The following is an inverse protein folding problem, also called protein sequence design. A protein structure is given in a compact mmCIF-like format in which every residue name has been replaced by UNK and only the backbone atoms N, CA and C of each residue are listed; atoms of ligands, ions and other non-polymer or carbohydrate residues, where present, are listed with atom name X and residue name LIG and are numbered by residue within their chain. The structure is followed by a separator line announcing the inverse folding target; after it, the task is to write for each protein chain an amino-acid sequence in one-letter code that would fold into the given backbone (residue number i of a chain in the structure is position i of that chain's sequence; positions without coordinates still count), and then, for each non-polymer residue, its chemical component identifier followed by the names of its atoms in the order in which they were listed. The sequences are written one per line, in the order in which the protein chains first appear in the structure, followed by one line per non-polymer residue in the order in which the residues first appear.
data_IF_460365578065
#
_entry.id   IF_460365578065
#
_cell.length_a   1.000
_cell.length_b   1.000
_cell.length_c   1.000
_cell.angle_alpha   90.00
_cell.angle_beta   90.00
_cell.angle_gamma   90.00
#
_symmetry.space_group_name_H-M   'P 1'
#
loop_
_entity.id
_entity.type
_entity.pdbx_description
1 polymer ?
#
# COMPACT_ATOMS: atom_id res chain seq x y z
N UNK A 1 -2.67 -30.64 -9.42
CA UNK A 1 -1.08 -30.78 -10.55
C UNK A 1 -0.19 -31.85 -11.23
N UNK A 2 -0.62 -33.21 -10.16
CA UNK A 2 0.26 -34.18 -9.95
C UNK A 2 -0.35 -35.04 -11.34
N UNK A 3 -1.60 -35.66 -11.49
CA UNK A 3 -2.08 -35.94 -12.69
C UNK A 3 -1.18 -35.43 -14.32
N UNK A 4 -1.42 -33.97 -14.40
CA UNK A 4 -1.20 -33.06 -15.36
C UNK A 4 0.80 -33.63 -15.67
N UNK A 5 1.50 -33.30 -14.50
CA UNK A 5 2.78 -33.81 -14.24
C UNK A 5 2.84 -34.81 -14.70
N UNK A 6 2.27 -35.90 -14.37
CA UNK A 6 2.57 -37.32 -14.80
C UNK A 6 2.08 -37.66 -16.11
N UNK A 7 1.27 -37.22 -16.67
CA UNK A 7 1.11 -37.36 -18.42
C UNK A 7 1.84 -36.51 -18.99
N UNK A 8 2.15 -34.81 -18.39
CA UNK A 8 3.78 -34.66 -19.21
C UNK A 8 4.95 -35.08 -19.24
N UNK A 9 5.06 -36.26 -18.35
CA UNK A 9 6.76 -37.15 -17.98
C UNK A 9 6.36 -38.07 -18.94
N UNK A 10 5.14 -38.88 -18.80
CA UNK A 10 4.81 -40.25 -19.84
C UNK A 10 4.88 -39.40 -20.98
N UNK A 11 4.32 -38.27 -21.83
CA UNK A 11 4.83 -37.81 -23.06
C UNK A 11 6.06 -37.72 -23.35
N UNK A 12 6.98 -36.70 -22.50
CA UNK A 12 8.24 -36.84 -22.54
C UNK A 12 9.08 -37.89 -22.87
N UNK A 13 8.55 -39.04 -21.89
CA UNK A 13 9.17 -40.51 -22.17
C UNK A 13 8.88 -40.84 -23.94
N UNK A 14 7.63 -41.20 -24.06
CA UNK A 14 7.57 -41.22 -25.57
C UNK A 14 7.96 -40.88 -26.82
N UNK A 15 8.12 -39.03 -26.45
CA UNK A 15 8.96 -38.82 -27.31
C UNK A 15 10.40 -38.65 -27.61
N UNK A 16 11.02 -39.13 -26.81
CA UNK A 16 12.68 -39.58 -25.81
C UNK A 16 12.84 -40.40 -25.54
N UNK A 17 12.29 -41.77 -25.99
CA UNK A 17 12.93 -43.36 -25.55
C UNK A 17 14.33 -42.68 -25.35
N UNK A 18 14.12 -43.84 -23.77
CA UNK A 18 15.90 -43.75 -23.42
C UNK A 18 16.51 -42.45 -23.02
N UNK A 19 16.10 -41.63 -22.77
CA UNK A 19 16.59 -40.41 -22.51
C UNK A 19 15.97 -39.80 -21.16
N UNK A 20 14.73 -40.23 -20.69
CA UNK A 20 13.95 -40.19 -19.70
C UNK A 20 13.65 -41.44 -19.13
N UNK A 21 13.92 -41.52 -18.16
CA UNK A 21 13.90 -42.73 -17.10
C UNK A 21 13.18 -41.43 -15.97
N UNK A 22 12.10 -41.26 -15.51
CA UNK A 22 11.25 -40.52 -14.72
C UNK A 22 10.92 -41.81 -13.54
N UNK A 23 11.70 -41.35 -12.14
CA UNK A 23 11.09 -41.82 -11.29
C UNK A 23 10.12 -40.96 -10.63
N UNK A 24 9.36 -41.84 -9.97
CA UNK A 24 7.90 -41.15 -9.63
C UNK A 24 8.08 -40.30 -8.28
N UNK A 25 8.99 -40.14 -7.99
CA UNK A 25 9.54 -39.02 -6.98
C UNK A 25 9.80 -37.63 -7.54
N UNK A 26 10.32 -38.01 -8.75
CA UNK A 26 10.77 -36.39 -9.69
C UNK A 26 9.41 -36.28 -10.07
N UNK A 27 8.12 -36.86 -10.26
CA UNK A 27 6.87 -36.31 -10.89
C UNK A 27 6.52 -35.28 -9.68
N UNK A 28 6.20 -35.89 -8.19
CA UNK A 28 6.01 -35.12 -7.37
C UNK A 28 6.72 -34.35 -6.94
N UNK A 29 7.91 -33.85 -7.22
CA UNK A 29 8.84 -32.70 -6.71
C UNK A 29 8.83 -31.82 -7.76
N UNK A 30 8.25 -32.21 -8.70
CA UNK A 30 7.62 -31.10 -10.20
C UNK A 30 6.64 -30.64 -9.40
N UNK A 31 5.76 -31.77 -9.59
CA UNK A 31 4.21 -31.37 -9.24
C UNK A 31 4.29 -30.11 -7.73
N UNK A 32 5.17 -30.67 -6.76
CA UNK A 32 4.80 -29.56 -5.59
C UNK A 32 5.67 -28.64 -5.91
N UNK A 33 6.84 -28.48 -6.76
CA UNK A 33 7.20 -27.20 -7.76
C UNK A 33 6.28 -26.10 -8.23
N UNK A 34 5.56 -26.91 -9.00
CA UNK A 34 4.59 -26.31 -9.94
C UNK A 34 3.41 -25.42 -9.14
N UNK A 35 3.26 -26.56 -7.53
CA UNK A 35 1.98 -25.86 -6.85
C UNK A 35 2.49 -24.57 -6.23
N UNK A 36 4.24 -24.53 -5.92
CA UNK A 36 4.33 -23.58 -4.98
C UNK A 36 4.67 -22.31 -5.85
N UNK A 37 4.28 -22.39 -6.91
CA UNK A 37 4.69 -20.89 -7.68
C UNK A 37 3.55 -20.63 -8.92
N UNK A 38 2.54 -21.52 -9.08
CA UNK A 38 1.52 -21.10 -9.80
C UNK A 38 0.09 -20.62 -9.21
N UNK A 39 -0.07 -19.60 -10.15
CA UNK A 39 -1.75 -19.30 -9.93
C UNK A 39 -2.56 -20.01 -9.30
N UNK A 40 -2.97 -20.01 -8.78
CA UNK A 40 -4.12 -20.81 -8.17
C UNK A 40 -5.40 -20.08 -8.57
N UNK A 41 -6.12 -20.81 -9.55
CA UNK A 41 -7.64 -20.31 -9.71
C UNK A 41 -8.97 -20.87 -9.35
N UNK A 42 -8.57 -21.90 -8.36
CA UNK A 42 -9.74 -22.58 -7.67
C UNK A 42 -8.83 -22.81 -5.90
N UNK A 43 -8.72 -21.68 -5.42
CA UNK A 43 -7.85 -22.02 -3.99
C UNK A 43 -8.60 -23.16 -3.23
N UNK A 44 -10.26 -23.05 -3.48
CA UNK A 44 -11.14 -23.98 -1.88
C UNK A 44 -10.19 -25.77 -3.05
N UNK A 45 -9.67 -26.15 -3.98
CA UNK A 45 -9.55 -27.10 -4.87
C UNK A 45 -8.11 -27.43 -4.31
N UNK A 46 -7.29 -26.32 -4.03
CA UNK A 46 -5.78 -26.97 -4.02
C UNK A 46 -5.40 -26.74 -2.60
N UNK A 47 -6.40 -26.02 -1.65
CA UNK A 47 -6.20 -26.22 0.05
C UNK A 47 -6.86 -27.53 0.31
N UNK A 48 -8.05 -28.27 -0.37
CA UNK A 48 -8.42 -29.70 0.01
C UNK A 48 -6.98 -30.40 -0.46
N UNK A 49 -6.63 -30.45 -1.56
CA UNK A 49 -5.16 -31.22 -1.75
C UNK A 49 -4.25 -30.98 -0.99
N UNK A 50 -3.70 -29.45 -0.44
CA UNK A 50 -2.93 -29.42 0.62
C UNK A 50 -2.90 -30.18 2.17
N UNK A 51 -4.58 -30.34 2.19
CA UNK A 51 -5.25 -30.80 3.42
C UNK A 51 -4.68 -31.98 3.28
N UNK A 52 -5.06 -33.13 2.37
CA UNK A 52 -4.60 -34.82 1.71
C UNK A 52 -3.34 -35.12 1.52
N UNK A 53 -2.21 -33.77 1.96
CA UNK A 53 -0.94 -33.60 1.77
C UNK A 53 0.02 -34.22 3.03
N UNK A 54 1.62 -34.45 2.76
CA UNK A 54 1.98 -34.65 4.14
C UNK A 54 2.46 -33.13 4.89
N UNK A 55 2.07 -32.40 4.20
CA UNK A 55 2.38 -30.90 5.11
C UNK A 55 0.85 -30.39 5.82
N UNK A 56 -0.06 -31.70 5.61
CA UNK A 56 -1.39 -30.90 6.27
C UNK A 56 -1.23 -30.39 7.76
N UNK A 57 -0.71 -31.63 8.56
CA UNK A 57 -0.15 -31.23 9.68
C UNK A 57 0.22 -30.08 10.52
N UNK A 58 0.96 -29.54 9.56
CA UNK A 58 1.42 -28.48 9.93
C UNK A 58 1.04 -27.32 9.48
N UNK A 59 -0.08 -27.34 7.91
CA UNK A 59 -0.79 -25.97 7.69
C UNK A 59 -1.93 -25.94 8.44
N UNK A 60 -2.48 -27.01 9.14
CA UNK A 60 -3.64 -27.21 10.22
C UNK A 60 -3.01 -26.37 11.41
N UNK A 61 -1.66 -26.02 11.68
CA UNK A 61 -1.72 -25.12 12.51
C UNK A 61 -1.41 -23.86 12.56
N UNK A 62 -0.33 -23.41 11.11
CA UNK A 62 0.38 -22.28 10.84
C UNK A 62 -1.02 -21.11 9.84
N UNK A 63 -2.16 -22.14 9.32
CA UNK A 63 -2.84 -21.02 8.47
C UNK A 63 -4.03 -20.32 9.59
N UNK A 64 -4.20 -21.69 10.46
CA UNK A 64 -5.50 -20.66 11.60
C UNK A 64 -4.77 -19.50 12.41
N UNK A 65 -3.54 -20.12 12.94
CA UNK A 65 -2.88 -19.16 13.78
C UNK A 65 -2.09 -17.99 13.53
N UNK A 66 -1.73 -17.92 12.29
CA UNK A 66 -1.53 -16.23 11.36
C UNK A 66 -3.02 -15.81 10.84
N UNK A 67 -4.14 -16.45 10.49
CA UNK A 67 -5.61 -15.27 10.71
C UNK A 67 -5.64 -15.09 11.60
N UNK A 68 -5.61 -16.11 12.73
CA UNK A 68 -6.53 -15.39 14.12
C UNK A 68 -5.83 -14.26 14.60
N UNK A 69 -3.97 -13.93 14.16
CA UNK A 69 -3.46 -13.24 14.51
C UNK A 69 -3.69 -12.05 13.75
N UNK A 70 -3.38 -11.92 12.66
CA UNK A 70 -3.72 -10.43 11.83
C UNK A 70 -5.08 -10.16 11.93
N UNK A 71 -6.35 -11.18 12.68
CA UNK A 71 -7.70 -10.65 13.06
C UNK A 71 -7.21 -10.07 14.46
N UNK A 72 -6.54 -10.04 14.99
CA UNK A 72 -6.63 -9.77 16.53
C UNK A 72 -5.47 -8.42 16.41
N UNK A 73 -4.34 -8.42 15.87
CA UNK A 73 -3.05 -7.62 15.57
C UNK A 73 -3.64 -6.27 14.67
N UNK A 74 -4.30 -6.65 13.74
CA UNK A 74 -4.44 -5.56 12.94
C UNK A 74 -6.32 -5.29 12.52
N UNK A 75 -7.42 -6.02 12.86
CA UNK A 75 -8.03 -6.17 13.39
C UNK A 75 -8.73 -6.13 11.44
N UNK A 76 -8.05 -7.28 10.70
CA UNK A 76 -8.49 -7.16 9.43
C UNK A 76 -9.32 -8.21 9.00
N UNK A 77 -10.42 -8.85 10.26
CA UNK A 77 -11.42 -9.12 9.97
C UNK A 77 -11.44 -10.16 8.91
N UNK A 78 -10.76 -10.85 8.48
CA UNK A 78 -10.63 -11.46 7.60
C UNK A 78 -11.63 -12.93 6.73
N UNK A 79 -11.70 -13.37 8.50
CA UNK A 79 -13.45 -13.70 8.86
C UNK A 79 -14.84 -13.60 7.81
N UNK A 80 -14.25 -11.92 7.76
CA UNK A 80 -15.59 -11.38 6.79
C UNK A 80 -15.21 -11.65 5.38
N UNK A 81 -14.21 -11.56 4.89
CA UNK A 81 -13.67 -11.72 3.50
C UNK A 81 -13.44 -12.84 3.16
N UNK A 82 -14.13 -14.08 2.84
CA UNK A 82 -13.39 -15.48 2.81
C UNK A 82 -12.69 -15.23 1.86
N UNK A 83 -13.13 -15.14 0.33
CA UNK A 83 -11.91 -14.78 -1.08
C UNK A 83 -10.61 -14.31 -0.42
N UNK A 84 -10.62 -13.43 0.48
CA UNK A 84 -9.22 -13.02 0.76
C UNK A 84 -8.49 -13.73 1.67
N UNK A 85 -9.23 -14.78 2.73
CA UNK A 85 -8.84 -15.56 3.44
C UNK A 85 -8.48 -16.72 2.57
N UNK A 86 -9.09 -17.33 2.14
CA UNK A 86 -8.69 -18.35 0.97
C UNK A 86 -7.18 -18.31 0.51
N UNK A 87 -7.08 -16.65 -0.17
CA UNK A 87 -5.64 -16.47 -0.98
C UNK A 87 -4.89 -16.34 -0.25
N UNK A 88 -4.74 -16.08 1.15
CA UNK A 88 -3.85 -15.86 2.15
C UNK A 88 -3.52 -17.25 2.57
N UNK A 89 -4.76 -18.45 2.67
CA UNK A 89 -4.10 -19.52 2.83
C UNK A 89 -3.29 -20.50 2.31
N UNK A 90 -3.88 -19.93 0.59
CA UNK A 90 -2.77 -20.52 -0.67
C UNK A 90 -1.82 -20.15 -0.16
N UNK A 91 -1.52 -18.23 -0.31
CA UNK A 91 -0.34 -18.38 -0.28
C UNK A 91 0.79 -18.72 1.07
N UNK A 92 0.02 -19.20 2.33
CA UNK A 92 0.85 -19.69 3.49
C UNK A 92 0.94 -21.16 3.11
N UNK A 93 0.44 -22.09 1.78
CA UNK A 93 0.34 -22.95 1.68
C UNK A 93 1.26 -23.23 0.54
N UNK A 94 1.44 -22.22 -0.08
CA UNK A 94 2.64 -22.55 -1.61
C UNK A 94 3.84 -22.28 -0.68
N UNK A 95 4.14 -21.15 0.28
CA UNK A 95 5.22 -21.08 1.31
C UNK A 95 5.66 -22.31 1.80
N UNK A 96 4.58 -22.57 2.39
CA UNK A 96 4.94 -24.34 3.34
C UNK A 96 5.63 -25.22 2.49
N UNK A 97 4.53 -25.48 1.03
CA UNK A 97 5.18 -27.04 0.11
C UNK A 97 6.81 -26.13 -0.31
N UNK A 98 7.21 -24.88 -0.31
CA UNK A 98 8.31 -24.66 -0.84
C UNK A 98 9.82 -25.10 -0.03
N UNK A 99 8.92 -24.76 1.10
CA UNK A 99 9.75 -24.94 2.63
C UNK A 99 10.13 -26.58 2.83
N UNK A 100 9.20 -27.37 2.90
CA UNK A 100 8.97 -28.85 2.99
C UNK A 100 9.93 -29.49 1.91
N UNK A 101 9.62 -29.12 0.97
CA UNK A 101 10.53 -29.42 -0.52
C UNK A 101 11.96 -28.68 -0.60
N UNK A 102 12.57 -28.07 0.27
CA UNK A 102 13.37 -26.64 -0.01
C UNK A 102 13.51 -26.62 -1.16
N UNK A 103 12.80 -26.22 -1.99
CA UNK A 103 13.31 -25.83 -3.48
C UNK A 103 13.56 -24.05 -2.71
N UNK A 104 14.31 -23.89 -3.52
CA UNK A 104 15.55 -22.42 -3.80
C UNK A 104 14.56 -22.02 -4.65
N UNK A 105 13.79 -20.88 -4.81
CA UNK A 105 13.55 -20.10 -5.91
C UNK A 105 14.63 -19.02 -6.30
N UNK A 106 15.38 -19.49 -7.79
CA UNK A 106 16.33 -18.72 -8.40
C UNK A 106 16.08 -17.14 -8.43
N UNK A 107 14.64 -17.60 -9.43
CA UNK A 107 13.63 -16.24 -9.67
C UNK A 107 13.47 -15.58 -8.81
N UNK A 108 14.74 -14.92 -8.30
CA UNK A 108 14.21 -13.31 -7.76
C UNK A 108 13.50 -12.32 -8.81
N UNK A 109 12.61 -11.81 -8.31
CA UNK A 109 11.77 -10.45 -8.87
C UNK A 109 12.90 -9.80 -8.05
N UNK A 110 13.56 -8.83 -8.98
CA UNK A 110 14.68 -8.27 -8.29
C UNK A 110 14.42 -6.92 -7.90
N UNK A 111 15.16 -6.91 -6.48
CA UNK A 111 15.02 -6.06 -5.35
C UNK A 111 14.58 -4.94 -5.71
N UNK A 112 14.89 -4.34 -6.65
CA UNK A 112 14.73 -3.20 -7.13
C UNK A 112 12.85 -2.64 -7.70
N UNK A 113 11.98 -4.15 -7.92
CA UNK A 113 10.49 -4.41 -7.72
C UNK A 113 9.90 -4.25 -6.39
N UNK A 114 10.50 -5.18 -5.50
CA UNK A 114 10.27 -4.79 -4.47
C UNK A 114 10.08 -3.47 -3.65
N UNK A 115 11.37 -2.94 -4.03
CA UNK A 115 11.69 -1.73 -3.45
C UNK A 115 10.60 -0.64 -3.89
N UNK A 116 10.48 -0.88 -5.08
CA UNK A 116 9.80 0.38 -6.25
C UNK A 116 8.11 0.06 -5.04
N UNK A 117 7.97 -1.02 -5.12
CA UNK A 117 6.05 -1.43 -4.86
C UNK A 117 6.15 -1.37 -3.21
N UNK A 118 7.60 -1.07 -2.86
CA UNK A 118 7.58 -0.90 -1.01
C UNK A 118 7.35 0.73 -0.90
N UNK A 119 7.65 1.56 -1.91
CA UNK A 119 7.55 3.06 -2.06
C UNK A 119 6.29 3.34 -2.60
N UNK A 120 5.91 2.75 -3.63
CA UNK A 120 4.98 3.45 -4.06
C UNK A 120 3.45 2.60 -3.07
N UNK A 121 3.75 1.93 -1.99
CA UNK A 121 2.19 1.57 -1.18
C UNK A 121 2.86 1.12 0.46
N UNK A 122 3.02 1.62 1.11
CA UNK A 122 3.96 1.88 2.26
C UNK A 122 3.46 1.05 3.02
N UNK A 123 2.29 1.00 3.65
CA UNK A 123 1.36 0.22 4.45
C UNK A 123 0.94 -0.82 4.18
N UNK A 124 0.86 -1.56 3.09
CA UNK A 124 0.93 -2.70 2.71
C UNK A 124 2.24 -3.70 2.92
N UNK A 125 3.13 -2.33 2.28
CA UNK A 125 4.90 -3.39 2.28
C UNK A 125 4.82 -3.45 4.29
N UNK A 126 4.63 -2.33 4.75
CA UNK A 126 4.94 -2.72 6.51
C UNK A 126 3.89 -4.27 6.57
N UNK A 127 2.73 -4.36 6.36
CA UNK A 127 1.82 -5.27 6.28
C UNK A 127 2.32 -6.55 6.21
N UNK A 128 3.10 -6.67 4.72
CA UNK A 128 3.66 -7.89 3.68
C UNK A 128 4.90 -8.56 5.01
N UNK A 129 5.79 -7.15 5.11
CA UNK A 129 6.55 -7.27 6.51
C UNK A 129 6.73 -8.47 7.51
N UNK A 130 5.39 -7.68 8.16
CA UNK A 130 5.10 -8.08 9.81
C UNK A 130 4.72 -9.27 9.75
N UNK A 131 3.73 -9.99 8.58
CA UNK A 131 3.78 -11.23 8.61
C UNK A 131 4.85 -12.41 7.96
N UNK A 132 5.39 -11.87 6.98
CA UNK A 132 6.66 -12.72 6.92
C UNK A 132 7.76 -12.86 7.94
N UNK A 133 7.75 -11.33 8.99
CA UNK A 133 8.75 -11.58 10.11
C UNK A 133 8.02 -12.61 11.05
N UNK A 134 6.82 -12.48 11.50
CA UNK A 134 6.02 -13.38 11.94
C UNK A 134 6.46 -14.96 11.80
N UNK A 135 6.32 -15.18 10.88
CA UNK A 135 6.59 -16.85 10.34
C UNK A 135 7.59 -17.37 9.80
N UNK A 136 8.55 -16.35 10.01
CA UNK A 136 10.07 -16.28 9.98
C UNK A 136 10.49 -16.58 11.52
N UNK A 137 9.74 -15.35 12.28
CA UNK A 137 10.15 -15.60 13.87
C UNK A 137 9.73 -17.24 14.56
N UNK A 138 8.39 -17.51 13.97
CA UNK A 138 7.46 -18.39 15.40
C UNK A 138 7.35 -19.63 14.60
N UNK A 139 7.91 -19.83 13.22
CA UNK A 139 7.57 -20.78 12.65
C UNK A 139 8.56 -21.56 11.45
N UNK A 140 10.24 -20.69 12.13
CA UNK A 140 11.19 -20.74 11.50
C UNK A 140 11.32 -20.80 9.94
N UNK A 141 10.46 -20.12 8.69
CA UNK A 141 10.49 -20.02 7.72
C UNK A 141 11.89 -19.57 7.24
N UNK A 142 12.37 -19.53 6.39
CA UNK A 142 13.32 -18.80 5.94
C UNK A 142 12.86 -18.47 3.93
N UNK A 143 12.38 -17.67 4.08
CA UNK A 143 11.67 -16.25 3.32
C UNK A 143 12.37 -15.74 2.39
N UNK A 144 11.80 -15.98 0.64
CA UNK A 144 12.53 -15.42 -0.09
C UNK A 144 12.33 -13.71 -0.58
N UNK A 145 12.76 -13.25 -0.98
CA UNK A 145 12.33 -11.36 -1.49
C UNK A 145 10.97 -11.99 -2.27
N UNK A 146 10.49 -13.04 -3.00
CA UNK A 146 9.23 -13.41 -3.60
C UNK A 146 8.22 -13.44 -2.52
N UNK A 147 8.53 -14.21 -1.74
CA UNK A 147 7.72 -14.65 -0.75
C UNK A 147 6.96 -13.26 -0.21
N UNK A 148 8.06 -12.14 -0.06
CA UNK A 148 7.56 -10.96 0.90
C UNK A 148 6.38 -10.40 -0.19
N UNK A 149 7.34 -10.18 -1.46
CA UNK A 149 6.38 -9.45 -2.52
C UNK A 149 5.28 -10.34 -2.83
N UNK A 150 4.68 -11.56 -2.40
CA UNK A 150 3.38 -12.06 -2.62
C UNK A 150 2.65 -11.51 -1.31
N UNK A 151 3.25 -11.58 -0.24
CA UNK A 151 2.43 -10.71 0.82
C UNK A 151 2.06 -9.53 0.56
N UNK A 152 3.03 -8.32 0.42
CA UNK A 152 2.51 -6.84 -0.27
C UNK A 152 1.83 -7.18 -1.08
N UNK A 153 1.84 -7.79 -2.23
CA UNK A 153 0.48 -7.84 -3.34
C UNK A 153 -0.69 -8.37 -2.74
N UNK A 154 -1.12 -9.27 -2.19
CA UNK A 154 -1.90 -9.70 -1.70
C UNK A 154 -3.00 -8.78 -0.63
N UNK A 155 -1.90 -7.97 0.16
CA UNK A 155 -2.59 -6.79 1.33
C UNK A 155 -2.57 -5.48 0.18
N UNK A 156 -2.30 -5.24 -1.23
CA UNK A 156 -2.17 -4.38 -1.52
C UNK A 156 -3.93 -4.93 -2.27
N UNK A 157 -4.34 -5.55 -2.83
CA UNK A 157 -5.06 -6.17 -3.66
C UNK A 157 -6.30 -6.45 -2.51
N UNK A 158 -6.00 -6.84 -1.00
CA UNK A 158 -6.96 -6.64 0.04
C UNK A 158 -7.35 -5.27 0.37
N UNK A 159 -6.60 -4.20 0.63
CA UNK A 159 -7.07 -3.04 0.89
C UNK A 159 -7.28 -2.07 -0.03
N UNK A 160 -6.99 -2.19 -1.38
CA UNK A 160 -7.78 -1.64 -2.40
C UNK A 160 -9.31 -1.67 -2.28
N UNK A 161 -9.87 -3.30 -1.98
CA UNK A 161 -10.99 -3.53 -2.21
C UNK A 161 -11.97 -3.05 -0.98
N UNK A 162 -11.47 -2.53 -0.27
CA UNK A 162 -11.49 -1.44 1.34
C UNK A 162 -12.77 -0.84 0.39
N UNK A 163 -14.17 -0.10 0.21
CA UNK A 163 -14.44 0.80 -0.06
C UNK A 163 -14.05 1.86 1.03
N UNK A 164 -14.20 3.00 0.21
CA UNK A 164 -13.48 4.37 1.36
C UNK A 164 -15.07 5.21 1.12
N UNK A 165 -15.71 5.44 2.57
CA UNK A 165 -16.69 6.50 2.46
C UNK A 165 -16.66 7.86 1.44
N UNK A 166 -16.86 8.12 0.28
CA UNK A 166 -16.55 8.95 -0.03
C UNK A 166 -17.52 10.33 0.09
N UNK A 167 -17.11 11.41 0.75
CA UNK A 167 -18.29 12.05 0.82
C UNK A 167 -18.27 13.11 -0.38
N UNK A 168 -19.18 12.97 -1.56
CA UNK A 168 -19.76 13.98 -2.80
C UNK A 168 -19.84 15.13 -2.50
N UNK A 169 -19.28 15.90 -3.63
CA UNK A 169 -19.18 16.90 -3.64
C UNK A 169 -20.12 17.45 -4.35
N UNK A 170 -20.18 18.80 -3.75
CA UNK A 170 -20.82 19.91 -4.95
C UNK A 170 -20.26 21.12 -5.28
N UNK A 171 -19.84 20.34 -7.07
CA UNK A 171 -18.49 21.22 -7.86
C UNK A 171 -19.52 22.52 -8.02
N UNK A 172 -19.35 23.58 -8.27
CA UNK A 172 -19.42 24.77 -9.37
C UNK A 172 -18.36 24.48 -10.56
N UNK A 173 -18.94 24.73 -11.66
CA UNK A 173 -17.89 24.72 -12.80
C UNK A 173 -18.52 25.95 -13.75
N UNK A 174 -17.40 26.83 -13.93
CA UNK A 174 -17.48 27.80 -14.81
C UNK A 174 -16.06 28.05 -15.80
N UNK A 175 -16.16 28.96 -16.76
CA UNK A 175 -15.56 28.71 -17.80
C UNK A 175 -15.11 30.32 -18.90
N UNK A 176 -14.04 30.98 -18.85
CA UNK A 176 -13.79 32.14 -19.11
C UNK A 176 -14.14 32.28 -20.99
N UNK A 177 -14.38 31.01 -21.60
CA UNK A 177 -15.17 30.76 -22.72
C UNK A 177 -16.64 30.25 -22.82
N UNK A 178 -17.37 31.07 -21.66
CA UNK A 178 -18.84 31.09 -21.43
C UNK A 178 -19.45 29.69 -21.57
N UNK A 179 -20.83 29.67 -21.02
CA UNK A 179 -21.50 28.61 -20.80
C UNK A 179 -21.79 27.03 -21.55
N UNK A 180 -21.58 27.57 -22.50
CA UNK A 180 -21.54 26.06 -23.48
C UNK A 180 -20.16 24.90 -22.69
N UNK A 181 -19.08 26.01 -22.75
CA UNK A 181 -17.92 25.35 -22.55
C UNK A 181 -18.02 24.66 -21.37
N UNK A 182 -18.42 25.72 -19.95
CA UNK A 182 -18.77 25.16 -18.87
C UNK A 182 -19.53 23.91 -18.89
N UNK A 183 -20.48 23.65 -19.78
CA UNK A 183 -21.49 22.27 -19.54
C UNK A 183 -20.71 21.05 -20.43
N UNK A 184 -19.87 21.36 -21.31
CA UNK A 184 -19.08 20.48 -21.82
C UNK A 184 -17.89 20.07 -21.03
N UNK A 185 -17.59 20.84 -20.27
CA UNK A 185 -16.48 20.11 -18.81
C UNK A 185 -16.87 19.95 -17.92
N UNK A 186 -18.58 20.29 -17.85
CA UNK A 186 -19.12 19.11 -17.02
C UNK A 186 -19.79 17.71 -16.92
N UNK A 187 -19.63 17.23 -18.33
CA UNK A 187 -20.57 16.13 -18.60
C UNK A 187 -18.61 15.54 -18.93
N UNK A 188 -17.77 15.94 -19.23
CA UNK A 188 -16.87 14.86 -18.73
C UNK A 188 -16.14 14.91 -17.40
N UNK A 189 -16.28 15.37 -16.75
CA UNK A 189 -15.87 15.34 -15.37
C UNK A 189 -17.23 14.72 -14.96
N UNK A 190 -18.42 14.70 -15.26
CA UNK A 190 -19.45 13.68 -14.70
C UNK A 190 -19.37 12.40 -15.32
N UNK A 191 -18.99 12.27 -16.39
CA UNK A 191 -18.24 10.68 -17.02
C UNK A 191 -17.67 10.14 -16.00
N UNK A 192 -16.36 11.20 -16.04
CA UNK A 192 -14.87 9.79 -14.94
C UNK A 192 -14.92 10.03 -13.44
N UNK A 193 -15.72 10.74 -13.02
CA UNK A 193 -15.67 11.35 -11.47
C UNK A 193 -17.47 11.29 -10.97
N UNK A 194 -18.27 11.23 -11.73
CA UNK A 194 -19.63 10.97 -11.00
C UNK A 194 -20.20 10.33 -10.08
N UNK A 195 -19.14 9.05 -9.38
CA UNK A 195 -19.14 8.43 -8.03
C UNK A 195 -19.30 9.84 -6.84
N UNK A 196 -17.99 10.76 -7.22
CA UNK A 196 -18.02 11.28 -6.38
C UNK A 196 -18.52 12.52 -6.02
N UNK A 197 -19.63 13.00 -7.24
CA UNK A 197 -20.11 14.72 -7.14
C UNK A 197 -21.63 13.99 -6.44
N UNK A 198 -22.28 15.06 -5.60
CA UNK A 198 -23.53 15.49 -5.32
C UNK A 198 -24.03 15.83 -6.25
N UNK A 199 -23.79 17.13 -6.63
CA UNK A 199 -24.47 17.96 -7.44
C UNK A 199 -23.48 18.71 -8.15
N UNK A 200 -23.38 19.19 -9.42
CA UNK A 200 -22.66 19.76 -10.28
C UNK A 200 -23.68 21.01 -10.90
N UNK A 201 -22.99 21.94 -11.18
CA UNK A 201 -23.73 23.67 -11.45
C UNK A 201 -22.72 24.26 -12.37
N UNK A 202 -23.51 23.91 -13.52
CA UNK A 202 -22.51 25.49 -14.32
C UNK A 202 -23.26 27.21 -14.54
N UNK A 203 -22.33 28.03 -14.75
CA UNK A 203 -22.59 28.67 -14.68
C UNK A 203 -21.30 29.58 -15.67
N UNK A 204 -21.94 30.84 -15.68
CA UNK A 204 -20.61 31.92 -16.82
C UNK A 204 -20.34 32.47 -15.00
N UNK A 205 -18.75 33.55 -15.66
CA UNK A 205 -17.89 33.75 -14.85
C UNK A 205 -18.43 34.60 -14.47
N UNK A 206 -19.12 35.60 -14.53
CA UNK A 206 -19.27 36.75 -13.87
C UNK A 206 -20.68 36.04 -13.31
N UNK A 207 -21.48 35.48 -13.00
CA UNK A 207 -21.98 35.15 -11.84
C UNK A 207 -21.69 34.08 -11.22
N UNK A 208 -20.56 33.84 -10.79
CA UNK A 208 -19.53 33.38 -9.71
C UNK A 208 -20.11 34.40 -7.83
N UNK A 209 -19.90 36.02 -8.81
CA UNK A 209 -20.21 37.08 -7.14
C UNK A 209 -21.79 37.09 -6.76
N UNK A 210 -22.92 36.27 -7.15
CA UNK A 210 -23.79 36.29 -7.32
C UNK A 210 -24.25 34.93 -6.46
N UNK A 211 -23.22 34.38 -6.91
CA UNK A 211 -23.55 32.70 -6.03
C UNK A 211 -23.35 33.00 -4.69
N UNK A 212 -24.01 32.05 -4.16
CA UNK A 212 -23.65 31.67 -2.61
C UNK A 212 -22.56 30.64 -2.22
N UNK A 213 -21.25 30.73 -2.16
CA UNK A 213 -20.24 29.87 -2.18
C UNK A 213 -20.19 28.66 -1.32
N UNK A 214 -21.00 29.00 0.03
CA UNK A 214 -21.11 28.02 0.66
C UNK A 214 -22.37 26.90 0.53
N UNK A 215 -23.10 26.89 -0.97
CA UNK A 215 -23.64 25.51 -1.37
C UNK A 215 -22.50 24.77 -2.50
N UNK A 216 -21.36 25.13 -2.37
CA UNK A 216 -20.46 24.49 -3.29
C UNK A 216 -19.24 23.73 -2.41
N UNK A 217 -18.67 23.04 -2.39
CA UNK A 217 -17.40 22.61 -1.83
C UNK A 217 -16.14 22.62 -2.73
N UNK A 218 -16.25 22.61 -3.98
CA UNK A 218 -15.23 23.50 -4.99
C UNK A 218 -15.60 23.61 -6.14
N UNK A 219 -14.67 24.87 -6.86
CA UNK A 219 -14.68 25.25 -7.83
C UNK A 219 -13.73 24.86 -9.14
N UNK A 220 -14.30 24.37 -10.18
CA UNK A 220 -13.70 23.97 -11.52
C UNK A 220 -13.96 24.96 -12.78
N UNK A 221 -12.48 25.75 -12.69
CA UNK A 221 -12.51 26.30 -14.37
C UNK A 221 -11.34 26.73 -15.45
N UNK A 222 -11.22 26.73 -16.17
CA UNK A 222 -9.93 26.56 -16.95
C UNK A 222 -9.48 28.30 -16.94
N UNK A 223 -9.56 28.99 -16.22
CA UNK A 223 -9.73 30.54 -15.88
C UNK A 223 -8.95 30.40 -14.47
N UNK A 224 -7.39 31.38 -14.92
CA UNK A 224 -6.70 31.92 -13.87
C UNK A 224 -8.07 33.12 -12.67
N UNK A 225 -8.39 32.49 -11.60
CA UNK A 225 -9.16 33.12 -10.57
C UNK A 225 -7.97 34.17 -10.10
N UNK A 226 -7.07 33.74 -9.56
CA UNK A 226 -5.85 34.66 -9.10
C UNK A 226 -5.23 36.22 -9.50
N UNK A 227 -5.27 35.95 -10.76
CA UNK A 227 -5.02 37.05 -12.00
C UNK A 227 -6.01 38.92 -11.55
N UNK A 228 -7.23 37.58 -11.23
CA UNK A 228 -8.51 38.98 -11.06
C UNK A 228 -9.39 39.34 -9.78
N UNK A 229 -8.69 39.35 -8.84
CA UNK A 229 -9.49 39.56 -7.51
C UNK A 229 -10.85 40.38 -7.25
N UNK A 230 -11.01 40.84 -8.99
CA UNK A 230 -12.00 41.14 -8.70
C UNK A 230 -13.65 40.51 -9.07
N UNK A 231 -13.11 39.12 -9.30
CA UNK A 231 -14.21 38.38 -9.64
C UNK A 231 -14.25 37.04 -8.52
N UNK A 232 -12.95 36.94 -7.61
CA UNK A 232 -12.95 36.09 -6.79
C UNK A 232 -12.27 36.58 -5.18
N UNK A 233 -13.03 36.76 -4.39
CA UNK A 233 -12.61 36.98 -3.23
C UNK A 233 -12.64 35.86 -2.29
N UNK A 234 -13.42 34.86 -2.88
CA UNK A 234 -13.64 33.28 -1.94
C UNK A 234 -12.76 32.38 -1.17
N UNK A 235 -13.37 31.85 -0.33
CA UNK A 235 -12.68 31.18 0.51
C UNK A 235 -13.20 29.50 -0.50
N UNK A 236 -13.90 30.04 -1.33
CA UNK A 236 -13.98 28.56 -2.03
C UNK A 236 -12.82 27.71 -2.88
N UNK A 237 -11.90 26.67 -2.39
CA UNK A 237 -10.90 26.22 -2.85
C UNK A 237 -10.99 26.16 -4.75
N UNK A 238 -10.70 26.51 -5.28
CA UNK A 238 -10.65 26.80 -7.20
C UNK A 238 -9.73 25.23 -7.49
N UNK A 239 -9.82 24.83 -8.76
CA UNK A 239 -9.20 24.09 -9.02
C UNK A 239 -8.79 24.28 -11.11
N UNK A 240 -7.65 24.90 -11.27
CA UNK A 240 -7.72 25.29 -12.59
C UNK A 240 -7.23 23.93 -13.54
N UNK A 241 -8.40 24.38 -14.54
CA UNK A 241 -7.90 22.59 -15.60
C UNK A 241 -8.72 23.05 -17.16
N UNK A 242 -6.92 22.74 -17.90
CA UNK A 242 -7.38 23.12 -19.26
C UNK A 242 -7.66 22.09 -20.36
N UNK A 243 -8.67 21.63 -19.94
CA UNK A 243 -9.16 20.63 -20.93
C UNK A 243 -9.25 20.26 -22.48
N UNK A 244 -8.60 21.38 -23.01
CA UNK A 244 -8.02 21.71 -24.83
C UNK A 244 -6.34 20.66 -24.76
N UNK A 245 -6.11 20.83 -23.71
CA UNK A 245 -4.42 19.96 -23.50
C UNK A 245 -4.90 19.11 -22.57
N UNK A 246 -5.22 17.99 -22.62
CA UNK A 246 -5.38 16.73 -21.90
C UNK A 246 -3.94 16.72 -21.75
N UNK A 247 -2.99 17.56 -20.40
CA UNK A 247 -1.78 17.75 -20.32
C UNK A 247 -1.74 16.67 -18.77
N UNK A 248 -0.58 16.06 -18.52
CA UNK A 248 -0.31 15.36 -17.12
C UNK A 248 -0.49 16.72 -15.78
N UNK A 249 -0.74 17.64 -16.01
CA UNK A 249 -0.74 19.14 -14.87
C UNK A 249 -2.43 19.11 -15.12
N UNK A 250 -3.47 18.96 -15.83
CA UNK A 250 -5.08 18.85 -15.83
C UNK A 250 -5.17 17.33 -14.96
N UNK A 251 -4.49 16.71 -15.74
CA UNK A 251 -5.23 15.36 -15.11
C UNK A 251 -4.57 14.78 -13.38
N UNK A 252 -3.22 15.95 -12.79
CA UNK A 252 -2.81 15.82 -11.53
C UNK A 252 -3.74 16.69 -11.18
N UNK A 253 -4.12 17.90 -11.58
CA UNK A 253 -4.94 19.18 -10.54
C UNK A 253 -5.96 18.54 -10.35
N UNK A 254 -6.91 17.46 -11.52
CA UNK A 254 -8.44 16.89 -11.28
C UNK A 254 -8.49 15.67 -10.07
N UNK A 255 -7.13 14.89 -10.23
CA UNK A 255 -7.01 13.96 -9.20
C UNK A 255 -6.52 14.49 -8.10
N UNK A 256 -6.37 16.05 -7.73
CA UNK A 256 -5.91 16.48 -6.02
C UNK A 256 -7.16 16.83 -6.06
N UNK A 257 -7.77 17.70 -7.10
CA UNK A 257 -9.16 18.12 -6.69
C UNK A 257 -10.00 16.63 -6.17
N UNK A 258 -10.12 15.97 -6.51
CA UNK A 258 -11.38 14.42 -5.81
C UNK A 258 -10.53 13.82 -4.78
N UNK A 259 -9.10 13.75 -4.75
CA UNK A 259 -8.52 13.20 -3.61
C UNK A 259 -8.43 14.27 -2.48
N UNK A 260 -8.68 15.60 -2.04
CA UNK A 260 -9.27 15.97 -1.39
C UNK A 260 -10.74 15.88 -0.73
N UNK A 261 -11.26 15.35 -1.24
CA UNK A 261 -12.61 14.37 -1.37
C UNK A 261 -12.76 13.27 0.02
N UNK A 262 -11.42 12.65 -0.47
CA UNK A 262 -11.55 11.33 0.66
C UNK A 262 -11.38 12.47 2.22
N UNK A 263 -12.40 11.67 3.02
CA UNK A 263 -12.26 12.56 4.29
C UNK A 263 -10.88 11.93 5.61
N UNK A 264 -10.12 12.86 4.62
CA UNK A 264 -8.16 12.31 5.02
C UNK A 264 -8.67 13.07 6.90
N UNK A 265 -9.31 14.21 6.96
CA UNK A 265 -9.44 14.66 8.49
C UNK A 265 -10.62 13.97 9.14
N UNK A 266 -11.50 13.22 9.17
CA UNK A 266 -12.09 12.50 9.74
C UNK A 266 -11.42 11.09 10.21
N UNK A 267 -10.89 10.13 9.16
CA UNK A 267 -10.11 9.57 9.38
C UNK A 267 -8.57 8.55 9.58
N UNK A 268 -8.01 9.92 9.70
CA UNK A 268 -6.58 9.67 9.34
C UNK A 268 -6.14 10.59 11.11
N UNK A 269 -5.19 11.40 10.60
CA UNK A 269 -4.06 11.90 11.60
C UNK A 269 -4.98 13.51 11.87
N UNK A 270 -4.77 13.93 12.79
CA UNK A 270 -5.29 15.32 12.77
C UNK A 270 -3.94 16.38 13.42
N UNK A 271 -4.18 17.46 13.12
CA UNK A 271 -2.85 18.31 12.97
C UNK A 271 -2.51 18.38 14.12
N UNK A 272 -3.08 17.85 15.58
CA UNK A 272 -2.78 17.64 17.24
C UNK A 272 -1.26 16.87 17.16
N UNK A 273 -1.80 15.65 16.38
CA UNK A 273 -0.74 14.49 16.14
C UNK A 273 0.00 14.56 14.83
N UNK A 274 0.18 15.80 14.40
CA UNK A 274 1.72 16.13 13.93
C UNK A 274 2.58 16.42 14.78
N UNK A 275 3.32 15.99 15.04
CA UNK A 275 4.89 17.03 15.38
C UNK A 275 6.08 17.30 14.44
N UNK A 276 6.61 18.06 14.51
CA UNK A 276 7.79 18.60 13.67
C UNK A 276 9.50 18.68 14.76
N UNK A 277 9.93 17.90 14.53
CA UNK A 277 11.84 18.31 14.92
C UNK A 277 11.94 18.99 14.10
N UNK A 278 12.74 19.95 14.36
CA UNK A 278 13.94 20.85 13.70
C UNK A 278 15.05 20.74 14.17
N UNK A 279 16.16 20.67 13.78
CA UNK A 279 17.90 21.32 13.87
C UNK A 279 18.29 19.79 14.67
N UNK A 280 18.01 18.51 13.99
CA UNK A 280 18.62 17.53 14.51
C UNK A 280 19.40 17.07 14.15
N UNK A 281 20.59 16.39 14.53
CA UNK A 281 21.80 15.87 13.89
C UNK A 281 21.86 14.21 14.11
N UNK A 282 21.78 13.59 12.83
CA UNK A 282 22.26 12.24 12.93
C UNK A 282 23.49 11.88 12.60
N UNK A 283 24.07 11.05 13.10
CA UNK A 283 25.37 10.12 12.52
C UNK A 283 25.48 8.43 11.87
N UNK A 284 24.22 8.34 12.16
CA UNK A 284 23.79 6.93 11.78
C UNK A 284 22.49 6.53 11.77
N UNK A 285 22.23 5.75 11.18
CA UNK A 285 20.59 5.28 11.08
C UNK A 285 20.03 4.89 12.87
N UNK A 286 21.07 4.27 13.56
CA UNK A 286 20.62 3.45 14.48
C UNK A 286 20.78 4.63 15.37
N UNK A 287 21.47 5.44 15.45
CA UNK A 287 20.96 6.71 16.23
C UNK A 287 20.08 7.23 16.05
N UNK A 288 19.35 7.08 14.24
CA UNK A 288 17.50 7.46 13.98
C UNK A 288 16.81 6.90 14.78
N UNK A 289 16.83 5.50 14.76
CA UNK A 289 15.95 4.45 14.91
C UNK A 289 15.91 4.63 16.75
N UNK A 290 17.23 4.98 17.78
CA UNK A 290 16.96 5.12 19.02
C UNK A 290 16.30 6.52 19.06
N UNK A 291 16.62 7.30 18.43
CA UNK A 291 15.94 8.66 18.74
C UNK A 291 14.12 8.44 18.16
N UNK A 292 13.97 8.18 17.75
CA UNK A 292 12.30 7.77 17.12
C UNK A 292 11.65 6.96 18.40
N UNK A 293 12.57 6.42 18.72
CA UNK A 293 11.85 5.38 19.64
C UNK A 293 11.83 6.07 21.37
N UNK A 294 12.86 6.70 21.24
CA UNK A 294 13.12 7.44 22.75
C UNK A 294 11.95 8.12 22.49
N UNK A 295 11.75 8.88 21.79
CA UNK A 295 10.60 9.99 22.02
C UNK A 295 9.05 9.77 21.57
N UNK A 296 8.98 8.22 21.08
CA UNK A 296 7.69 7.70 21.02
C UNK A 296 7.55 6.70 21.65
N UNK A 297 8.22 5.87 23.02
CA UNK A 297 8.00 5.08 23.38
C UNK A 297 8.69 4.78 24.85
N UNK A 298 7.78 5.37 26.02
CA UNK A 298 7.62 4.97 27.43
C UNK A 298 8.57 4.26 28.13
N UNK A 299 8.78 3.26 27.68
CA UNK A 299 8.76 1.80 28.41
C UNK A 299 10.00 1.28 28.12
N UNK A 300 10.84 0.86 28.77
CA UNK A 300 12.47 0.42 28.14
C UNK A 300 12.53 -1.19 27.48
N UNK A 301 11.85 -1.92 27.93
CA UNK A 301 11.41 -3.42 27.91
C UNK A 301 11.13 -2.91 26.20
N UNK A 302 10.47 -2.39 25.64
CA UNK A 302 9.92 -2.07 24.64
C UNK A 302 11.47 -2.05 23.42
N UNK A 303 12.00 -1.03 24.06
CA UNK A 303 12.53 0.21 23.35
C UNK A 303 13.69 -0.87 22.46
N UNK A 304 14.50 -1.79 22.99
CA UNK A 304 15.44 -2.88 22.49
C UNK A 304 14.88 -3.29 20.97
N UNK A 305 12.95 -3.98 21.36
CA UNK A 305 12.71 -4.55 20.11
C UNK A 305 12.19 -3.73 19.22
N UNK A 306 11.86 -2.60 19.45
CA UNK A 306 11.44 -1.49 18.05
C UNK A 306 12.59 -1.11 17.99
N UNK A 307 13.91 -1.02 18.24
CA UNK A 307 15.10 -0.98 17.40
C UNK A 307 15.65 -2.25 16.33
N UNK A 308 15.30 -3.59 16.94
CA UNK A 308 15.59 -4.53 16.32
C UNK A 308 14.63 -4.73 15.36
N UNK A 309 13.65 -4.16 15.34
CA UNK A 309 12.35 -4.38 14.45
C UNK A 309 12.83 -3.22 13.26
N UNK A 310 13.34 -1.52 13.33
CA UNK A 310 13.60 -1.25 12.50
C UNK A 310 14.53 -1.53 11.70
N UNK A 311 15.68 -2.24 12.17
CA UNK A 311 16.83 -2.81 11.27
C UNK A 311 17.03 -3.76 10.49
N UNK A 312 15.79 -4.49 11.26
CA UNK A 312 15.27 -6.03 10.17
C UNK A 312 14.50 -5.51 9.12
N UNK A 313 13.57 -4.71 9.58
CA UNK A 313 12.93 -3.62 7.78
C UNK A 313 13.97 -3.62 7.15
N UNK A 314 14.91 -2.93 7.65
CA UNK A 314 15.84 -2.03 6.83
C UNK A 314 16.69 -2.82 5.53
N UNK A 315 17.05 -4.16 6.48
CA UNK A 315 17.61 -5.36 5.90
C UNK A 315 17.23 -6.02 4.74
N UNK A 316 15.38 -6.09 4.81
CA UNK A 316 14.28 -6.83 4.24
C UNK A 316 14.09 -5.79 2.86
N UNK A 317 13.68 -4.58 3.20
CA UNK A 317 12.66 -3.83 2.15
C UNK A 317 13.78 -2.57 2.42
N UNK A 318 13.83 -1.76 1.54
CA UNK A 318 14.60 -0.54 1.40
C UNK A 318 13.78 0.85 1.53
N UNK A 319 13.11 0.76 2.88
CA UNK A 319 12.28 2.11 3.54
C UNK A 319 12.38 3.58 2.67
N UNK A 320 13.56 3.47 1.81
CA UNK A 320 14.14 4.84 1.24
C UNK A 320 13.48 5.33 0.60
N UNK A 321 12.26 6.48 0.93
CA UNK A 321 11.91 7.19 0.17
C UNK A 321 12.85 8.40 -0.82
N UNK A 322 12.05 8.91 -1.75
CA UNK A 322 12.64 10.19 -2.61
C UNK A 322 13.09 10.88 -1.89
N UNK A 323 14.30 11.23 -2.44
CA UNK A 323 15.34 12.88 -2.27
C UNK A 323 15.30 13.01 -0.91
N UNK A 324 16.00 12.00 -0.15
CA UNK A 324 16.86 12.49 1.54
C UNK A 324 15.70 12.20 2.12
N UNK A 325 14.68 11.69 2.23
CA UNK A 325 13.76 11.10 2.81
C UNK A 325 13.85 9.77 3.53
N UNK A 326 13.70 9.27 4.52
CA UNK A 326 13.46 8.11 5.03
C UNK A 326 12.16 8.21 6.27
N UNK A 327 11.69 6.71 5.34
CA UNK A 327 10.22 6.10 6.07
C UNK A 327 10.13 5.06 7.00
N UNK A 328 9.91 5.42 8.22
CA UNK A 328 9.66 4.37 9.66
C UNK A 328 8.53 4.18 9.56
N UNK A 329 8.26 3.15 9.99
CA UNK A 329 6.35 2.94 10.09
C UNK A 329 6.50 1.84 11.89
N UNK A 330 5.31 2.56 12.15
CA UNK A 330 4.99 1.74 13.53
C UNK A 330 3.55 1.29 13.74
N UNK A 331 3.27 0.34 14.57
CA UNK A 331 2.01 0.12 15.22
C UNK A 331 1.80 1.02 16.41
N UNK A 332 0.60 1.56 16.60
CA UNK A 332 -0.08 2.46 17.58
C UNK A 332 0.34 1.89 18.87
N UNK A 333 -0.23 0.69 18.81
CA UNK A 333 -0.09 -0.33 20.01
C UNK A 333 1.32 -0.53 20.85
N UNK A 334 2.18 -0.46 19.97
CA UNK A 334 3.99 -0.04 20.46
C UNK A 334 4.55 1.05 20.76
N UNK A 335 3.65 2.03 20.11
CA UNK A 335 4.45 3.60 20.36
C UNK A 335 3.07 4.70 21.26
N UNK A 336 1.75 3.75 21.63
CA UNK A 336 1.03 4.04 22.54
C UNK A 336 0.53 5.33 22.30
N UNK A 337 0.74 6.01 20.76
CA UNK A 337 -0.20 7.31 20.07
C UNK A 337 -0.20 6.96 18.64
N UNK A 338 -1.01 7.40 17.70
CA UNK A 338 -1.20 7.68 16.40
C UNK A 338 -0.88 8.57 16.49
N UNK A 339 0.43 8.41 14.77
CA UNK A 339 0.71 10.42 14.78
C UNK A 339 1.57 9.94 13.43
N UNK A 340 2.00 11.06 13.09
CA UNK A 340 3.13 11.42 12.64
C UNK A 340 4.03 12.38 13.34
N UNK A 341 5.55 11.79 13.10
CA UNK A 341 6.40 12.70 13.42
C UNK A 341 7.49 13.06 12.47
N UNK A 342 7.84 13.93 12.35
CA UNK A 342 8.96 14.80 10.71
C UNK A 342 10.26 14.91 11.75
N UNK A 343 11.07 14.28 11.21
CA UNK A 343 12.87 14.59 11.87
C UNK A 343 13.30 15.92 10.97
N UNK A 344 13.50 16.64 11.07
CA UNK A 344 14.51 17.59 9.80
C UNK A 344 15.87 17.35 10.45
N UNK A 345 17.01 17.02 9.22
CA UNK A 345 17.88 17.31 10.10
C UNK A 345 18.87 18.54 9.59
N UNK A 346 19.52 19.12 10.45
CA UNK A 346 20.78 20.26 9.95
C UNK A 346 21.53 19.65 8.80
N UNK A 347 22.14 18.24 9.33
CA UNK A 347 23.09 17.57 8.49
C UNK A 347 22.74 16.66 7.77
N UNK A 348 23.33 16.60 6.48
CA UNK A 348 23.18 15.47 5.36
C UNK A 348 24.02 14.45 5.98
N UNK A 349 22.90 13.18 6.49
CA UNK A 349 23.80 11.89 6.81
C UNK A 349 23.72 11.01 5.60
N UNK A 350 24.61 10.23 5.39
CA UNK A 350 24.48 9.32 4.17
C UNK A 350 24.76 8.40 4.56
N UNK A 351 23.35 7.14 3.92
CA UNK A 351 23.87 5.71 4.49
C UNK A 351 23.71 5.19 2.87
N UNK A 352 24.35 4.01 2.73
CA UNK A 352 23.93 3.41 1.60
C UNK A 352 24.49 4.32 0.19
N UNK A 353 25.31 5.12 0.40
CA UNK A 353 25.14 6.49 -1.08
C UNK A 353 23.87 6.96 -0.67
N UNK A 354 23.31 7.43 -0.02
CA UNK A 354 22.38 8.19 -0.22
C UNK A 354 22.27 8.69 0.62
N UNK A 355 21.67 10.16 0.98
CA UNK A 355 21.74 11.27 1.73
C UNK A 355 20.40 11.12 2.23
N UNK A 356 20.22 11.15 3.93
CA UNK A 356 19.12 11.07 4.47
C UNK A 356 19.09 12.88 5.41
N UNK A 357 18.49 13.74 4.99
CA UNK A 357 18.10 14.96 5.87
C UNK A 357 16.77 14.93 6.22
N UNK A 358 15.72 13.91 5.89
CA UNK A 358 14.05 14.07 6.93
C UNK A 358 14.16 12.56 6.99
N UNK A 359 13.60 12.25 8.33
CA UNK A 359 12.60 11.34 8.91
C UNK A 359 11.21 11.46 8.95
N UNK A 360 10.67 10.37 8.52
CA UNK A 360 9.32 10.64 8.68
C UNK A 360 8.81 9.35 9.94
N UNK A 361 8.28 9.37 10.37
CA UNK A 361 7.97 8.26 11.47
C UNK A 361 6.37 8.06 11.76
N UNK A 362 5.63 7.23 10.75
CA UNK A 362 4.21 7.08 11.07
C UNK A 362 3.75 6.22 12.25
N UNK A 363 3.15 6.41 13.37
CA UNK A 363 2.51 4.86 14.20
C UNK A 363 0.99 5.33 13.49
N UNK A 364 0.76 4.39 13.09
CA UNK A 364 -0.06 3.68 12.76
C UNK A 364 -1.17 3.43 13.45
N UNK A 365 -2.90 3.02 13.58
CA UNK A 365 -3.34 2.62 13.97
C UNK A 365 -4.19 1.11 13.52
N UNK A 366 -3.70 0.29 13.28
CA UNK A 366 -4.11 -0.99 12.55
C UNK A 366 -5.50 -1.79 13.04
N UNK A 367 -6.42 -0.78 14.48
CA UNK A 367 -7.90 -1.25 14.61
C UNK A 367 -8.46 -1.18 13.69
N UNK A 368 -8.62 -0.62 12.48
CA UNK A 368 -9.54 -0.17 11.58
C UNK A 368 -8.71 -0.48 10.20
N UNK A 369 -9.62 -1.43 9.14
CA UNK A 369 -9.29 -1.29 7.91
C UNK A 369 -9.62 0.27 6.95
N UNK A 370 -10.30 0.77 7.40
CA UNK A 370 -10.75 2.03 6.39
C UNK A 370 -9.57 2.98 6.88
N UNK A 371 -8.57 3.39 7.92
CA UNK A 371 -7.81 3.75 8.21
C UNK A 371 -6.59 3.09 8.09
N UNK A 372 -6.05 2.14 7.93
CA UNK A 372 -5.10 1.86 7.22
C UNK A 372 -5.07 1.93 5.32
N UNK A 373 -6.69 1.94 4.88
CA UNK A 373 -6.19 2.36 3.53
C UNK A 373 -6.52 3.90 3.21
N UNK A 374 -7.00 4.67 4.38
CA UNK A 374 -7.40 6.07 4.25
C UNK A 374 -5.25 6.54 4.91
N UNK A 375 -4.95 5.91 5.57
CA UNK A 375 -2.81 6.39 5.60
C UNK A 375 -2.46 5.67 4.53
N UNK A 376 -2.78 4.59 3.63
CA UNK A 376 -2.10 4.42 2.65
C UNK A 376 -2.13 5.31 1.53
N UNK A 377 -3.41 5.58 1.08
CA UNK A 377 -3.66 6.86 0.43
C UNK A 377 -2.81 7.92 0.22
N UNK A 378 -3.47 8.63 1.48
CA UNK A 378 -2.11 10.16 2.10
C UNK A 378 -1.09 9.73 1.78
N UNK A 379 -0.82 8.46 2.40
CA UNK A 379 1.11 7.98 2.55
C UNK A 379 1.43 8.15 0.79
N UNK A 380 0.55 7.55 -0.10
CA UNK A 380 1.23 7.64 -1.50
C UNK A 380 1.04 8.97 -2.21
N UNK A 381 0.46 9.87 -1.67
CA UNK A 381 0.17 11.43 -1.84
C UNK A 381 1.47 11.74 -1.47
N UNK A 382 1.54 12.16 -0.41
CA UNK A 382 2.63 12.75 0.57
C UNK A 382 3.98 12.10 -0.88
N UNK A 383 4.18 10.68 -0.75
CA UNK A 383 5.29 10.39 -1.62
C UNK A 383 5.39 10.92 -2.90
N UNK A 384 4.22 10.94 -3.53
CA UNK A 384 4.13 11.70 -4.97
C UNK A 384 4.63 12.75 -5.31
N UNK A 385 4.47 13.84 -4.04
CA UNK A 385 5.10 15.21 -4.00
C UNK A 385 6.55 15.41 -3.76
N UNK A 386 7.00 14.34 -3.29
CA UNK A 386 8.23 13.69 -3.06
C UNK A 386 9.45 14.02 -4.18
N UNK A 387 9.11 13.18 -5.63
CA UNK A 387 9.19 13.09 -6.56
C UNK A 387 9.77 14.28 -7.71
N UNK A 388 9.00 15.40 -7.15
CA UNK A 388 8.21 16.57 -8.32
C UNK A 388 10.13 17.69 -7.76
#
# INVERSE_FOLDING_TARGET
FFQPTSALFEHLSQCFPGSFNVDINEVYQFAALMMSGADINDAQCFLRSVEASPIASTYRKISPDSINWLDHEFSLSLTKYPAFRDELNTQLAQIMIKHYFHFETKITFSGIIVNKFSHASPVVAYLGFVIASRLESKWHFSLSTDDYFRFINFFMTFLLSIPIPVRKQRILITSGAGLAYSEFIGRQISGEFGAYIKSLQTCELYEIRHLNCADYDMLITNFDLSASPKFYSYALPYYRVNFEERNVETELSLTQAFSNVFLIDDYFIRDENIAIYENIQFSSLLQIYQFVVYKNCRTSKKFQKLIDQFQKVEKTIDFKLCNETLLLMGNKKDYGKEGIDVFLSDGKFSHKGNKISTVIFCALDFSSLLKLRVAEIYLMQLLSHCDM
#
